data_IF_235027247377
#
_entry.id   IF_235027247377
#
_cell.length_a   1.000
_cell.length_b   1.000
_cell.length_c   1.000
_cell.angle_alpha   90.00
_cell.angle_beta   90.00
_cell.angle_gamma   90.00
#
_symmetry.space_group_name_H-M   'P 1'
#
loop_
_entity.id
_entity.type
_entity.pdbx_description
1 polymer ?
#
# COMPACT_ATOMS: atom_id res chain seq x y z
N UNK A 1 16.21 7.37 -10.93
CA UNK A 1 17.18 7.43 -10.11
C UNK A 1 17.99 8.40 -9.75
N UNK A 2 18.24 9.01 -8.60
CA UNK A 2 19.12 10.06 -7.96
C UNK A 2 20.80 9.87 -8.00
N UNK A 3 21.42 11.15 -8.87
CA UNK A 3 22.51 10.32 -9.18
C UNK A 3 23.69 9.46 -7.44
N UNK A 4 22.99 10.05 -6.16
CA UNK A 4 23.27 9.61 -5.33
C UNK A 4 23.24 7.82 -4.64
N UNK A 5 22.40 7.00 -5.41
CA UNK A 5 21.76 5.64 -5.14
C UNK A 5 22.58 5.15 -6.22
N UNK A 6 23.18 5.63 -7.75
CA UNK A 6 23.85 5.13 -8.51
C UNK A 6 24.76 3.52 -8.18
N UNK A 7 25.53 4.06 -7.43
CA UNK A 7 26.52 3.54 -6.74
C UNK A 7 26.37 2.07 -5.78
N UNK A 8 24.92 2.90 -4.94
CA UNK A 8 24.49 1.18 -4.18
C UNK A 8 23.96 0.30 -5.58
N UNK A 9 23.41 0.92 -6.39
CA UNK A 9 22.57 -0.02 -7.69
C UNK A 9 23.51 -0.65 -8.38
N UNK A 10 24.35 -0.29 -8.81
CA UNK A 10 25.97 -1.42 -9.54
C UNK A 10 26.90 -1.57 -8.53
N UNK A 11 26.56 -1.55 -7.30
CA UNK A 11 27.27 -2.77 -6.44
C UNK A 11 26.48 -3.56 -5.55
N UNK A 12 25.38 -3.45 -5.66
CA UNK A 12 24.31 -4.51 -5.19
C UNK A 12 22.93 -4.95 -6.24
N UNK A 13 23.66 -5.56 -7.37
CA UNK A 13 22.70 -6.34 -8.21
C UNK A 13 21.59 -6.83 -7.79
N UNK A 14 20.48 -7.08 -8.23
CA UNK A 14 18.95 -7.50 -8.19
C UNK A 14 19.08 -9.26 -7.64
N UNK A 15 19.77 -9.19 -9.16
CA UNK A 15 19.84 -10.95 -9.11
C UNK A 15 20.47 -11.42 -7.67
N UNK A 16 21.25 -11.28 -7.16
CA UNK A 16 21.82 -11.83 -6.09
C UNK A 16 20.87 -12.52 -4.85
N UNK A 17 19.96 -11.76 -4.86
CA UNK A 17 18.80 -11.68 -4.00
C UNK A 17 17.63 -12.35 -5.10
N UNK A 18 17.23 -12.55 -5.78
CA UNK A 18 16.22 -13.61 -6.16
C UNK A 18 15.99 -14.81 -6.53
N UNK A 19 15.29 -15.52 -6.10
CA UNK A 19 14.64 -17.14 -5.88
C UNK A 19 15.15 -17.57 -7.63
N UNK A 20 15.38 -18.69 -7.78
CA UNK A 20 15.60 -19.28 -9.02
C UNK A 20 14.26 -19.14 -9.82
N UNK A 21 13.26 -19.46 -9.17
CA UNK A 21 11.82 -19.55 -9.87
C UNK A 21 11.34 -18.28 -9.61
N UNK A 22 11.05 -17.08 -10.33
CA UNK A 22 10.64 -15.73 -10.49
C UNK A 22 9.03 -15.32 -11.51
N UNK A 23 7.79 -14.55 -10.87
CA UNK A 23 7.04 -14.67 -11.47
C UNK A 23 6.46 -12.80 -11.86
N UNK A 24 7.77 -12.31 -13.08
CA UNK A 24 7.53 -11.08 -13.69
C UNK A 24 6.43 -10.60 -13.60
N UNK A 25 6.34 -9.11 -13.27
CA UNK A 25 5.00 -8.61 -14.01
C UNK A 25 5.20 -7.44 -14.81
N UNK A 26 5.39 -7.78 -16.18
CA UNK A 26 5.46 -6.58 -17.07
C UNK A 26 4.24 -5.80 -17.10
N UNK A 27 5.05 -4.52 -16.82
CA UNK A 27 4.17 -3.29 -16.80
C UNK A 27 3.50 -3.10 -18.19
N UNK A 28 4.29 -2.92 -19.00
CA UNK A 28 3.76 -2.69 -20.29
C UNK A 28 3.01 -3.63 -20.87
N UNK A 29 2.43 -4.83 -20.91
CA UNK A 29 1.50 -5.67 -21.17
C UNK A 29 0.38 -6.12 -20.04
N UNK A 30 0.98 -5.92 -18.44
CA UNK A 30 0.20 -6.17 -17.38
C UNK A 30 0.30 -7.60 -17.15
N UNK A 31 0.87 -8.37 -17.78
CA UNK A 31 0.96 -9.83 -17.79
C UNK A 31 2.22 -10.45 -16.82
N UNK A 32 1.96 -11.51 -16.07
CA UNK A 32 2.44 -12.23 -15.19
C UNK A 32 3.52 -13.27 -16.21
N UNK A 33 4.32 -13.88 -16.32
CA UNK A 33 5.33 -14.80 -16.57
C UNK A 33 5.75 -15.66 -15.85
N UNK A 34 5.95 -17.16 -15.96
CA UNK A 34 6.72 -18.10 -14.91
C UNK A 34 8.21 -17.74 -15.47
N UNK A 35 9.12 -17.56 -14.82
CA UNK A 35 10.61 -17.65 -15.31
C UNK A 35 11.64 -18.41 -14.90
N UNK A 36 12.14 -19.00 -14.87
CA UNK A 36 13.16 -20.59 -14.17
C UNK A 36 14.68 -19.80 -14.61
N UNK A 37 15.60 -19.67 -13.52
CA UNK A 37 17.24 -19.39 -13.66
C UNK A 37 17.59 -20.88 -14.29
N UNK A 38 17.13 -21.93 -13.74
CA UNK A 38 17.72 -23.07 -14.78
C UNK A 38 16.80 -23.45 -15.67
N UNK A 39 15.91 -23.13 -16.26
CA UNK A 39 15.44 -23.61 -17.66
C UNK A 39 15.48 -22.66 -18.82
N UNK A 40 15.46 -21.36 -18.35
CA UNK A 40 15.81 -20.12 -18.99
C UNK A 40 16.70 -19.09 -18.69
N UNK A 41 18.00 -19.12 -18.57
CA UNK A 41 19.12 -17.96 -17.43
C UNK A 41 18.48 -16.54 -18.13
N UNK A 42 19.06 -16.66 -19.89
CA UNK A 42 18.83 -15.42 -20.25
C UNK A 42 17.57 -14.44 -20.14
N UNK A 43 16.48 -15.47 -19.97
CA UNK A 43 15.07 -14.11 -19.66
C UNK A 43 15.57 -14.44 -18.37
N UNK A 44 15.43 -14.90 -17.52
CA UNK A 44 15.34 -14.75 -16.12
C UNK A 44 16.75 -13.56 -15.72
N UNK A 45 17.62 -13.65 -15.97
CA UNK A 45 18.72 -12.11 -15.73
C UNK A 45 18.17 -10.66 -16.38
N UNK A 46 17.55 -11.34 -17.55
CA UNK A 46 16.81 -9.92 -18.61
C UNK A 46 16.04 -9.02 -17.08
N UNK A 47 15.31 -10.18 -16.99
CA UNK A 47 13.81 -9.63 -15.98
C UNK A 47 14.69 -9.30 -14.20
N UNK A 48 15.31 -9.83 -14.06
CA UNK A 48 16.65 -9.50 -13.10
C UNK A 48 17.04 -8.15 -13.04
N UNK A 49 17.33 -7.45 -14.10
CA UNK A 49 18.14 -6.71 -14.50
C UNK A 49 16.64 -5.42 -15.08
N UNK A 50 15.59 -6.00 -15.66
CA UNK A 50 14.50 -4.95 -15.77
C UNK A 50 13.92 -3.78 -14.55
N UNK A 51 13.42 -3.01 -15.05
CA UNK A 51 12.69 -2.30 -14.09
C UNK A 51 11.39 -2.67 -13.85
N UNK A 52 10.89 -3.97 -13.84
CA UNK A 52 9.59 -4.60 -13.56
C UNK A 52 9.35 -5.07 -11.91
N UNK A 53 7.92 -4.76 -11.15
CA UNK A 53 8.25 -6.03 -10.03
C UNK A 53 8.20 -7.93 -10.28
N UNK A 54 8.82 -8.07 -9.34
CA UNK A 54 8.94 -9.31 -9.86
C UNK A 54 8.01 -10.26 -8.16
N UNK A 55 7.22 -10.96 -8.90
CA UNK A 55 6.54 -11.35 -7.68
C UNK A 55 7.83 -13.11 -7.47
N UNK A 56 8.10 -13.50 -5.86
CA UNK A 56 8.87 -14.36 -5.40
C UNK A 56 8.39 -15.21 -4.68
N UNK A 57 6.34 -14.86 -4.11
CA UNK A 57 5.90 -16.14 -3.07
C UNK A 57 4.40 -15.54 -3.51
N UNK A 58 4.17 -16.59 -3.78
CA UNK A 58 2.35 -16.70 -3.62
C UNK A 58 1.89 -17.33 -2.74
N UNK A 59 0.52 -17.10 -2.52
CA UNK A 59 -0.43 -17.93 -1.05
C UNK A 59 0.30 -18.21 0.11
N UNK A 60 1.39 -16.72 0.15
CA UNK A 60 1.90 -17.18 2.22
C UNK A 60 2.41 -18.05 2.31
N UNK A 61 3.22 -18.42 0.93
CA UNK A 61 4.35 -19.92 0.43
C UNK A 61 3.81 -20.93 0.66
N UNK A 62 2.13 -21.46 0.27
CA UNK A 62 1.44 -22.54 0.54
C UNK A 62 1.46 -23.29 -1.53
N UNK A 63 1.73 -22.05 -2.26
CA UNK A 63 1.48 -22.27 -3.17
C UNK A 63 2.91 -23.30 -3.62
N UNK A 64 2.08 -24.11 -4.53
CA UNK A 64 2.84 -25.47 -5.30
C UNK A 64 2.69 -25.35 -6.95
N UNK A 65 4.35 -25.60 -7.36
CA UNK A 65 4.74 -25.78 -8.48
C UNK A 65 5.29 -24.52 -9.39
N UNK A 66 4.87 -24.36 -10.45
CA UNK A 66 5.77 -23.01 -11.30
C UNK A 66 4.83 -22.52 -11.97
N UNK A 67 3.58 -22.75 -12.13
CA UNK A 67 2.67 -21.59 -12.66
C UNK A 67 2.43 -20.03 -11.72
N UNK A 68 1.29 -19.64 -11.52
CA UNK A 68 0.84 -18.64 -10.62
C UNK A 68 0.14 -18.87 -9.76
N UNK A 69 -0.02 -18.41 -8.52
CA UNK A 69 -0.67 -18.73 -7.51
C UNK A 69 -1.65 -18.15 -7.13
N UNK A 70 -2.46 -17.84 -6.86
CA UNK A 70 -3.99 -16.64 -6.79
C UNK A 70 -3.76 -15.58 -5.93
N UNK A 71 -2.90 -15.14 -5.05
CA UNK A 71 -2.48 -14.29 -4.05
C UNK A 71 -1.19 -13.59 -3.86
N UNK A 72 -0.67 -12.80 -4.66
CA UNK A 72 0.69 -12.64 -4.23
C UNK A 72 1.42 -12.39 -2.27
N UNK A 73 2.13 -12.60 -2.38
CA UNK A 73 2.23 -12.80 -0.46
C UNK A 73 4.10 -12.53 -0.56
N UNK A 74 5.11 -12.09 -1.45
CA UNK A 74 6.07 -11.65 -1.28
C UNK A 74 6.93 -11.08 -3.07
N UNK A 75 7.39 -10.03 -3.31
CA UNK A 75 7.61 -9.79 -3.99
C UNK A 75 8.97 -8.82 -4.30
N UNK A 76 10.31 -9.29 -4.88
CA UNK A 76 11.44 -7.87 -5.22
C UNK A 76 10.51 -6.75 -6.10
N UNK A 77 10.19 -5.53 -4.96
CA UNK A 77 9.81 -4.50 -5.89
C UNK A 77 10.39 -3.83 -6.89
N UNK A 78 9.34 -3.04 -8.20
CA UNK A 78 10.04 -1.98 -8.97
C UNK A 78 11.22 -1.44 -8.36
N UNK A 79 12.40 -1.36 -9.20
CA UNK A 79 13.66 -0.87 -9.61
C UNK A 79 13.53 0.76 -9.20
N UNK A 80 12.58 1.41 -9.94
CA UNK A 80 12.80 2.75 -9.95
C UNK A 80 12.02 3.10 -8.84
N UNK A 81 10.76 2.36 -8.71
CA UNK A 81 10.14 2.97 -7.38
C UNK A 81 10.81 2.50 -6.05
N UNK A 82 11.02 1.39 -5.69
CA UNK A 82 12.56 1.56 -4.62
C UNK A 82 13.48 2.49 -4.47
N UNK A 83 13.97 2.91 -5.76
CA UNK A 83 15.08 4.11 -5.54
C UNK A 83 14.48 5.33 -5.19
N UNK A 84 13.23 5.50 -5.78
CA UNK A 84 12.25 6.67 -5.62
C UNK A 84 12.01 7.09 -4.03
N UNK A 85 11.43 5.51 -3.45
CA UNK A 85 11.42 5.78 -2.29
C UNK A 85 12.46 6.21 -1.39
N UNK A 86 13.29 5.27 -1.65
CA UNK A 86 14.70 5.64 -0.85
C UNK A 86 15.65 7.11 -1.02
N UNK A 87 14.84 7.93 -2.28
CA UNK A 87 15.19 9.34 -2.45
C UNK A 87 14.57 10.18 -1.29
N UNK A 88 13.07 9.45 -1.11
CA UNK A 88 12.33 10.04 -0.27
C UNK A 88 12.75 9.93 1.38
N UNK A 89 13.08 8.68 1.69
CA UNK A 89 13.43 8.39 2.82
C UNK A 89 14.87 9.07 3.43
N UNK A 90 15.59 9.73 2.69
CA UNK A 90 17.19 10.84 2.71
C UNK A 90 17.37 10.39 3.66
N UNK A 91 18.51 9.15 3.60
CA UNK A 91 18.95 8.40 4.56
C UNK A 91 20.62 9.31 4.35
N UNK A 92 21.00 9.61 6.00
CA UNK A 92 22.69 10.07 5.87
C UNK A 92 23.43 9.62 6.25
N UNK A 93 24.75 9.25 6.32
CA UNK A 93 25.80 8.33 6.83
C UNK A 93 25.90 8.45 8.55
N UNK A 94 26.11 7.33 8.90
CA UNK A 94 25.61 6.78 10.31
C UNK A 94 23.86 7.33 10.97
N UNK A 95 23.41 6.94 9.89
CA UNK A 95 21.85 6.92 10.00
C UNK A 95 21.77 5.22 10.40
N UNK A 96 20.37 5.28 11.44
CA UNK A 96 19.95 3.58 12.03
C UNK A 96 18.39 4.20 10.87
N UNK A 97 18.14 2.99 10.72
CA UNK A 97 17.44 2.42 9.85
C UNK A 97 16.49 1.09 10.29
N UNK A 98 15.19 1.00 10.54
CA UNK A 98 13.65 -0.17 10.40
C UNK A 98 13.24 -0.36 9.44
N UNK A 99 13.65 -1.27 8.49
CA UNK A 99 13.01 -1.76 7.75
C UNK A 99 11.73 -2.73 7.87
N UNK A 100 10.58 -2.50 7.04
CA UNK A 100 9.22 -3.45 7.07
C UNK A 100 8.82 -3.67 6.22
N UNK A 101 9.32 -5.24 6.24
CA UNK A 101 9.19 -6.11 4.58
C UNK A 101 10.10 -6.50 4.30
N UNK A 102 11.46 -7.21 4.55
CA UNK A 102 12.36 -7.83 4.52
C UNK A 102 12.09 -8.25 2.89
N UNK A 103 11.18 -9.29 2.37
CA UNK A 103 11.07 -9.89 1.06
C UNK A 103 12.23 -10.49 0.85
N UNK A 104 13.11 -10.23 0.02
CA UNK A 104 13.85 -11.07 -0.78
C UNK A 104 15.23 -10.20 0.23
N UNK A 105 15.34 -9.57 0.65
CA UNK A 105 16.57 -8.68 1.16
C UNK A 105 17.09 -7.77 0.53
N UNK A 106 16.76 -7.64 -0.72
CA UNK A 106 17.50 -6.52 -1.88
C UNK A 106 17.35 -5.12 -1.12
N UNK A 107 16.35 -4.41 -0.94
CA UNK A 107 16.50 -3.09 -0.33
C UNK A 107 17.06 -2.87 0.93
N UNK A 108 17.12 -4.12 1.78
CA UNK A 108 17.87 -3.94 2.84
C UNK A 108 19.45 -4.26 2.76
N UNK A 109 19.84 -4.94 1.53
CA UNK A 109 21.01 -4.79 1.45
C UNK A 109 21.69 -3.23 0.29
N UNK A 110 20.61 -2.68 -0.31
CA UNK A 110 21.13 -1.53 -0.84
C UNK A 110 21.31 0.03 0.70
N UNK A 111 20.61 -0.24 1.59
CA UNK A 111 20.73 0.62 2.58
C UNK A 111 21.79 0.20 3.64
N UNK A 112 22.44 -0.62 3.82
CA UNK A 112 23.17 -1.29 4.46
C UNK A 112 24.65 -1.06 3.42
N UNK A 113 24.76 -1.46 2.06
CA UNK A 113 25.69 -0.59 1.22
C UNK A 113 26.16 0.51 1.59
N UNK A 114 25.28 1.36 1.98
CA UNK A 114 24.74 3.08 2.04
C UNK A 114 25.21 3.41 3.54
N UNK A 115 25.17 2.88 4.46
CA UNK A 115 24.86 3.27 5.74
C UNK A 115 26.24 2.11 6.85
N UNK A 116 25.66 1.44 6.56
CA UNK A 116 26.58 -0.17 7.33
C UNK A 116 25.71 -1.03 7.52
N UNK A 117 26.03 -2.54 7.19
CA UNK A 117 25.22 -3.74 7.95
C UNK A 117 24.72 -3.26 9.25
N UNK A 118 25.75 -3.21 10.18
CA UNK A 118 25.35 -2.87 11.59
C UNK A 118 24.38 -1.49 12.12
N UNK A 119 24.04 -1.10 10.83
CA UNK A 119 22.75 0.04 11.07
C UNK A 119 21.53 -0.39 10.65
N UNK A 120 21.68 -1.47 9.92
CA UNK A 120 20.08 -1.71 9.43
C UNK A 120 19.39 -2.66 10.31
N UNK A 121 18.27 -2.42 10.42
CA UNK A 121 17.30 -3.79 10.96
C UNK A 121 16.34 -3.98 9.78
N UNK A 122 16.04 -5.14 9.90
CA UNK A 122 14.50 -5.27 8.79
C UNK A 122 13.92 -6.78 9.29
N UNK A 123 12.64 -6.65 9.02
CA UNK A 123 11.64 -7.21 9.72
C UNK A 123 10.52 -8.07 8.81
N UNK A 124 10.53 -9.23 8.87
CA UNK A 124 9.53 -9.65 8.06
C UNK A 124 8.73 -10.90 8.87
N UNK A 125 7.44 -11.07 8.22
CA UNK A 125 6.42 -11.91 9.28
C UNK A 125 6.65 -13.11 8.80
N UNK A 126 7.19 -13.43 7.51
CA UNK A 126 7.07 -14.72 7.16
C UNK A 126 8.24 -15.56 7.41
N UNK A 127 8.59 -16.96 7.98
CA UNK A 127 9.57 -17.50 8.70
C UNK A 127 10.42 -18.23 7.70
N UNK A 128 10.11 -17.99 6.41
CA UNK A 128 10.74 -18.94 5.43
C UNK A 128 11.38 -17.93 4.51
N UNK A 129 10.34 -16.74 3.84
CA UNK A 129 11.06 -15.64 3.43
C UNK A 129 12.27 -14.67 4.39
N UNK A 130 12.03 -14.70 5.83
CA UNK A 130 12.62 -14.64 6.91
C UNK A 130 14.60 -14.83 6.60
N UNK A 131 14.34 -16.84 6.60
CA UNK A 131 15.53 -16.70 6.64
C UNK A 131 16.16 -17.34 5.32
N UNK A 132 15.15 -16.84 3.96
CA UNK A 132 16.23 -16.89 2.68
C UNK A 132 16.65 -15.53 2.33
N UNK A 133 16.07 -14.47 3.11
CA UNK A 133 16.53 -13.09 2.94
C UNK A 133 18.11 -13.07 3.94
N UNK A 134 17.89 -13.38 5.08
CA UNK A 134 19.44 -13.86 5.67
C UNK A 134 20.44 -14.74 5.23
N UNK A 135 19.86 -15.67 5.02
CA UNK A 135 21.17 -16.40 3.56
C UNK A 135 21.24 -15.52 2.10
N UNK A 136 20.48 -15.04 1.79
CA UNK A 136 21.34 -14.65 0.72
C UNK A 136 21.83 -12.99 0.77
N UNK A 137 21.66 -12.41 2.14
CA UNK A 137 22.18 -11.22 2.55
C UNK A 137 24.02 -11.60 2.97
N UNK A 138 23.55 -13.17 3.81
CA UNK A 138 24.93 -13.57 4.20
C UNK A 138 26.18 -13.62 3.53
N UNK A 139 25.38 -14.64 2.35
CA UNK A 139 26.05 -15.17 0.92
C UNK A 139 26.76 -14.01 0.09
N UNK A 140 25.64 -12.35 0.09
CA UNK A 140 26.42 -11.76 -0.85
C UNK A 140 27.80 -10.66 -0.01
N UNK A 141 27.54 -11.07 1.92
CA UNK A 141 28.84 -10.69 2.88
C UNK A 141 27.97 -9.30 3.40
N UNK A 142 26.82 -9.12 3.51
CA UNK A 142 26.13 -8.52 4.47
C UNK A 142 25.24 -9.03 5.64
N UNK A 143 25.75 -8.74 6.81
CA UNK A 143 25.11 -8.98 8.12
C UNK A 143 24.71 -8.32 8.97
N UNK A 144 23.12 -8.28 7.96
CA UNK A 144 22.63 -7.03 8.11
C UNK A 144 21.06 -7.96 8.94
N UNK A 145 21.11 -7.23 10.10
CA UNK A 145 19.59 -8.05 11.25
C UNK A 145 18.68 -8.24 10.88
N UNK A 146 18.42 -9.17 10.40
CA UNK A 146 17.09 -10.11 9.65
C UNK A 146 16.33 -10.80 10.87
N UNK A 147 15.16 -9.60 11.17
CA UNK A 147 14.00 -10.66 12.40
C UNK A 147 12.94 -11.11 11.76
N UNK A 148 12.57 -12.01 12.10
CA UNK A 148 10.95 -12.55 12.06
C UNK A 148 10.83 -12.44 13.13
N UNK A 149 9.27 -11.91 12.62
CA UNK A 149 8.58 -10.90 13.60
C UNK A 149 7.20 -10.06 13.03
N UNK A 150 6.24 -9.84 13.74
CA UNK A 150 5.36 -8.87 13.04
C UNK A 150 5.91 -7.61 13.24
N UNK A 151 6.39 -6.69 11.86
CA UNK A 151 6.57 -5.65 11.24
C UNK A 151 5.89 -4.25 11.95
N UNK A 152 4.35 -4.35 12.59
CA UNK A 152 3.31 -3.40 13.00
C UNK A 152 4.29 -3.51 14.37
N UNK A 153 4.73 -4.01 15.37
CA UNK A 153 5.30 -4.35 16.70
C UNK A 153 6.70 -3.16 16.12
N UNK A 154 7.22 -3.18 15.08
CA UNK A 154 8.83 -2.50 14.59
C UNK A 154 9.56 -3.51 15.52
N UNK A 155 11.02 -2.88 15.65
CA UNK A 155 11.91 -3.80 16.75
C UNK A 155 12.46 -3.16 17.86
N UNK A 156 12.03 -2.80 18.94
CA UNK A 156 12.23 -1.71 20.29
C UNK A 156 13.84 -2.23 20.38
N UNK A 157 14.39 -3.21 20.66
CA UNK A 157 15.70 -3.68 20.66
C UNK A 157 16.40 -2.85 20.38
N UNK A 158 16.63 -2.18 18.97
CA UNK A 158 17.64 -1.37 18.62
C UNK A 158 16.96 -0.09 18.09
N UNK A 159 15.94 0.46 18.70
CA UNK A 159 15.32 1.88 18.70
C UNK A 159 16.49 2.65 19.93
N UNK A 160 16.67 4.08 19.23
CA UNK A 160 15.69 4.65 18.33
C UNK A 160 16.37 5.20 17.38
N UNK A 161 15.12 4.84 15.80
CA UNK A 161 15.76 4.83 14.43
C UNK A 161 15.38 6.29 14.45
N UNK A 162 16.66 6.89 12.96
CA UNK A 162 16.68 7.73 12.47
C UNK A 162 15.69 7.62 11.03
N UNK A 163 14.94 6.43 10.96
CA UNK A 163 14.57 6.38 9.59
C UNK A 163 13.65 4.86 10.04
N UNK A 164 12.56 4.97 9.38
CA UNK A 164 11.34 4.17 9.23
C UNK A 164 11.21 4.04 7.56
N UNK A 165 10.95 2.98 6.93
CA UNK A 165 10.35 2.75 6.18
C UNK A 165 10.07 1.40 6.04
N UNK A 166 8.24 1.36 5.34
CA UNK A 166 7.80 0.29 4.86
C UNK A 166 7.78 -0.02 3.55
N UNK A 167 8.56 -1.36 2.80
CA UNK A 167 7.89 -1.68 1.77
C UNK A 167 6.76 -2.72 1.17
N UNK A 168 5.69 -2.38 2.50
CA UNK A 168 4.40 -3.45 2.12
C UNK A 168 3.52 -1.73 2.42
N UNK A 169 1.90 -2.15 2.01
CA UNK A 169 1.27 -1.03 2.02
C UNK A 169 0.68 -1.49 3.70
N UNK A 170 0.29 0.29 4.18
CA UNK A 170 -1.13 0.04 5.18
C UNK A 170 -1.89 0.92 5.28
N UNK A 171 -3.02 0.45 5.97
CA UNK A 171 -4.14 1.62 6.31
C UNK A 171 -3.82 1.88 7.68
N UNK A 172 -3.64 1.89 8.33
CA UNK A 172 -3.17 2.27 9.98
C UNK A 172 -1.58 1.90 10.75
N UNK A 173 -0.92 3.41 10.38
CA UNK A 173 0.75 3.25 10.80
C UNK A 173 0.78 3.02 12.47
N UNK A 174 0.95 2.22 13.30
CA UNK A 174 1.39 2.00 14.17
C UNK A 174 2.37 2.77 15.02
N UNK A 175 1.43 3.16 16.53
CA UNK A 175 2.55 4.30 16.82
C UNK A 175 3.60 4.84 17.56
N UNK A 176 3.42 2.88 17.71
CA UNK A 176 5.02 2.28 18.01
C UNK A 176 6.40 2.73 17.34
N UNK A 177 5.83 2.91 15.72
CA UNK A 177 6.67 3.27 14.57
C UNK A 177 7.30 4.96 15.35
N UNK A 178 6.79 5.27 15.68
CA UNK A 178 6.91 7.12 16.28
C UNK A 178 7.86 6.73 17.42
N UNK A 179 7.18 6.03 18.41
CA UNK A 179 7.78 5.81 20.03
C UNK A 179 9.18 5.00 19.71
N UNK A 180 9.46 4.47 18.31
CA UNK A 180 10.95 3.67 18.32
C UNK A 180 11.98 4.71 17.32
N UNK A 181 11.49 5.61 17.04
CA UNK A 181 11.91 6.66 15.89
C UNK A 181 12.20 8.03 16.71
N UNK A 182 13.63 8.77 16.53
CA UNK A 182 14.07 10.07 17.44
C UNK A 182 13.14 10.92 16.79
N UNK A 183 13.23 11.99 17.65
CA UNK A 183 12.35 13.08 17.06
C UNK A 183 13.68 13.69 16.09
N UNK A 184 12.35 14.23 14.94
CA UNK A 184 12.69 15.04 13.25
C UNK A 184 13.01 13.22 12.97
N UNK A 185 13.25 12.36 13.23
CA UNK A 185 13.12 10.90 12.06
C UNK A 185 12.34 10.80 11.34
N UNK A 186 12.45 10.14 9.93
CA UNK A 186 11.65 9.96 8.86
C UNK A 186 10.79 8.48 8.76
N UNK A 187 9.60 8.69 8.55
CA UNK A 187 8.93 7.32 8.50
C UNK A 187 8.37 7.30 7.16
N UNK A 188 8.74 6.33 6.22
CA UNK A 188 8.23 6.68 4.93
C UNK A 188 7.35 5.32 4.69
N UNK A 189 6.06 5.61 4.49
CA UNK A 189 5.09 4.44 4.32
C UNK A 189 4.06 4.49 3.48
N UNK A 190 4.34 3.38 2.82
CA UNK A 190 2.81 3.17 1.44
C UNK A 190 1.66 3.09 2.08
N UNK A 191 0.62 4.07 2.11
CA UNK A 191 -0.29 4.04 2.97
C UNK A 191 -2.13 4.10 1.64
N UNK A 192 -2.96 3.42 2.27
CA UNK A 192 -4.19 3.47 1.54
C UNK A 192 -5.26 3.32 2.20
N UNK A 193 -6.61 3.67 1.67
CA UNK A 193 -7.82 3.59 2.09
C UNK A 193 -8.47 2.43 1.88
N UNK A 194 -9.67 1.87 2.76
CA UNK A 194 -10.57 0.79 2.64
C UNK A 194 -11.22 1.14 0.57
N UNK A 195 -11.20 2.36 0.34
CA UNK A 195 -11.92 3.15 -0.24
C UNK A 195 -11.61 2.01 -1.57
N UNK A 196 -10.35 1.79 -2.17
CA UNK A 196 -9.77 1.53 -3.12
C UNK A 196 -8.63 0.90 -3.08
N UNK A 197 -7.80 0.61 -4.39
CA UNK A 197 -6.32 0.15 -4.76
C UNK A 197 -5.45 1.12 -3.47
N UNK A 198 -5.88 2.07 -4.13
CA UNK A 198 -5.20 3.07 -4.44
C UNK A 198 -3.84 3.62 -3.07
N UNK A 199 -2.72 3.76 -3.20
CA UNK A 199 -1.72 4.13 -1.69
C UNK A 199 -1.46 5.08 -2.53
N UNK A 200 -0.86 5.92 -1.51
CA UNK A 200 0.38 6.65 -1.45
C UNK A 200 1.85 6.48 -0.88
N UNK A 201 2.76 6.96 -1.37
CA UNK A 201 4.03 7.15 0.14
C UNK A 201 3.75 8.67 1.22
N UNK A 202 3.59 7.82 2.23
CA UNK A 202 3.42 9.31 3.27
C UNK A 202 5.32 9.15 3.95
N UNK A 203 5.86 10.38 3.47
CA UNK A 203 6.95 10.82 4.36
C UNK A 203 6.71 11.56 5.50
N UNK A 204 6.30 11.24 6.74
CA UNK A 204 6.33 11.64 7.64
C UNK A 204 7.55 12.01 8.75
N UNK A 205 7.57 13.51 9.18
CA UNK A 205 8.48 13.63 10.21
C UNK A 205 8.01 13.57 11.96
N UNK A 206 8.82 12.91 12.46
CA UNK A 206 8.40 13.02 14.20
C UNK A 206 8.35 13.91 14.89
N UNK A 207 7.43 14.44 15.49
CA UNK A 207 7.30 15.67 16.12
C UNK A 207 8.93 15.72 17.30
N UNK A 208 9.24 16.66 17.27
CA UNK A 208 10.28 17.29 18.55
C UNK A 208 9.84 16.43 20.24
N UNK A 209 8.85 16.30 20.64
CA UNK A 209 7.91 15.86 21.42
C UNK A 209 7.66 14.53 21.80
N UNK A 210 8.15 13.93 20.21
CA UNK A 210 7.84 12.27 20.28
C UNK A 210 6.93 12.36 20.34
N UNK A 211 5.57 12.80 20.17
CA UNK A 211 4.34 12.32 20.63
C UNK A 211 3.30 12.31 19.17
N UNK A 212 3.65 12.55 18.08
CA UNK A 212 2.88 12.47 16.87
C UNK A 212 4.29 12.38 15.49
N UNK A 213 3.31 11.84 14.42
CA UNK A 213 4.57 11.98 13.24
C UNK A 213 3.37 12.78 11.84
N UNK A 214 4.07 13.68 11.41
CA UNK A 214 2.94 14.28 10.43
C UNK A 214 3.83 14.17 9.09
N UNK A 215 3.30 14.93 8.27
CA UNK A 215 3.93 15.04 6.41
C UNK A 215 3.11 14.40 5.29
N UNK A 216 3.18 15.44 4.15
CA UNK A 216 2.64 14.92 3.25
C UNK A 216 2.82 13.44 2.28
N UNK A 217 2.08 13.31 1.49
CA UNK A 217 2.33 12.00 0.60
C UNK A 217 3.07 12.53 -0.20
N UNK A 218 3.57 12.06 -1.47
CA UNK A 218 5.04 12.27 -2.11
C UNK A 218 4.56 11.89 -3.77
N UNK A 219 4.22 10.61 -3.71
CA UNK A 219 3.56 9.79 -4.61
C UNK A 219 2.72 9.04 -5.10
N UNK A 220 1.96 8.64 -5.70
CA UNK A 220 1.10 7.44 -5.70
C UNK A 220 1.90 6.34 -5.78
N UNK A 221 1.49 4.92 -5.11
CA UNK A 221 2.59 3.75 -5.39
C UNK A 221 1.80 2.49 -5.26
N UNK A 222 2.19 1.41 -5.42
CA UNK A 222 1.27 -0.13 -5.36
C UNK A 222 1.82 -1.05 -4.33
N UNK A 223 1.39 -0.97 -3.43
CA UNK A 223 2.48 -2.31 -2.69
C UNK A 223 1.38 -3.56 -2.19
N UNK A 224 2.26 -4.80 -1.91
CA UNK A 224 1.06 -5.99 -1.25
C UNK A 224 0.86 -5.56 0.47
N UNK A 225 -0.17 -5.30 0.71
CA UNK A 225 -0.55 -4.74 2.10
C UNK A 225 0.20 -5.62 2.96
N UNK A 226 0.59 -5.17 4.32
CA UNK A 226 0.84 -5.79 5.37
C UNK A 226 0.08 -6.97 5.72
N UNK A 227 0.20 -8.10 6.14
CA UNK A 227 -0.65 -9.14 6.28
C UNK A 227 -1.27 -9.35 7.20
N UNK A 228 -1.21 -8.22 8.22
CA UNK A 228 -2.14 -8.45 9.47
C UNK A 228 -3.18 -7.14 8.77
N UNK A 229 -3.02 -6.06 7.96
CA UNK A 229 -3.81 -5.44 7.43
C UNK A 229 -4.44 -5.72 6.21
N UNK A 230 -4.33 -7.02 5.71
CA UNK A 230 -5.00 -7.68 4.86
C UNK A 230 -6.42 -7.51 4.99
N UNK A 231 -7.17 -6.81 3.49
CA UNK A 231 -8.72 -7.01 3.44
C UNK A 231 -9.70 -8.27 3.58
N UNK A 232 -10.60 -8.41 4.46
CA UNK A 232 -11.39 -9.57 4.61
C UNK A 232 -12.94 -8.22 3.97
N UNK A 233 -13.08 -8.96 2.55
CA UNK A 233 -14.69 -8.60 2.14
C UNK A 233 -15.38 -8.71 3.14
N UNK A 234 -16.46 -7.76 3.54
CA UNK A 234 -17.54 -8.40 3.97
C UNK A 234 -18.58 -9.35 3.20
N UNK A 235 -19.43 -10.14 3.67
CA UNK A 235 -20.52 -11.01 2.96
C UNK A 235 -21.55 -10.21 2.90
N UNK A 236 -22.07 -10.18 1.47
CA UNK A 236 -23.02 -9.28 0.41
C UNK A 236 -24.18 -9.41 1.45
N UNK A 237 -24.49 -10.83 1.88
CA UNK A 237 -26.04 -11.22 2.40
C UNK A 237 -26.05 -10.88 3.80
N UNK A 238 -24.80 -10.49 4.80
CA UNK A 238 -24.92 -9.75 5.83
C UNK A 238 -25.05 -8.22 5.57
N UNK A 239 -24.84 -7.64 5.00
CA UNK A 239 -25.47 -6.51 4.91
C UNK A 239 -27.15 -6.11 4.00
N UNK A 240 -27.14 -6.87 2.95
CA UNK A 240 -28.38 -6.85 2.18
C UNK A 240 -29.11 -7.98 2.26
N UNK A 241 -29.71 -8.41 2.85
CA UNK A 241 -30.77 -9.65 3.00
C UNK A 241 -31.83 -9.48 2.07
N UNK A 242 -32.11 -10.88 1.65
CA UNK A 242 -33.51 -9.95 0.87
C UNK A 242 -34.89 -9.43 0.96
N UNK A 243 -35.06 -8.96 0.46
CA UNK A 243 -36.02 -7.58 0.32
C UNK A 243 -35.50 -6.10 0.89
N UNK A 244 -33.83 -6.68 1.15
CA UNK A 244 -33.48 -5.16 1.45
C UNK A 244 -33.66 -3.70 0.87
N UNK A 245 -33.76 -4.25 -0.63
CA UNK A 245 -33.86 -2.66 -1.17
C UNK A 245 -34.64 -2.39 -1.69
N UNK A 246 -35.97 -2.79 -1.49
CA UNK A 246 -37.62 -2.69 -1.11
C UNK A 246 -37.65 -1.91 -0.11
N UNK A 247 -37.08 -2.02 0.81
CA UNK A 247 -36.65 -1.02 2.20
C UNK A 247 -35.76 -0.24 2.36
N UNK A 248 -34.86 0.26 0.99
CA UNK A 248 -33.90 0.77 1.15
C UNK A 248 -34.41 2.63 0.38
N UNK A 249 -33.78 3.27 1.35
CA UNK A 249 -33.97 4.57 0.91
C UNK A 249 -33.13 4.75 -0.48
N UNK A 250 -34.25 5.16 -1.36
CA UNK A 250 -33.97 5.66 -2.71
C UNK A 250 -33.28 7.28 -3.39
N UNK A 251 -32.10 7.28 -4.40
CA UNK A 251 -32.24 8.68 -4.79
C UNK A 251 -31.54 8.64 -6.21
N UNK A 252 -31.44 9.56 -6.90
CA UNK A 252 -30.73 9.30 -8.43
C UNK A 252 -29.60 10.51 -8.45
N UNK A 253 -28.64 9.97 -9.42
CA UNK A 253 -27.06 10.71 -9.27
C UNK A 253 -26.86 10.59 -10.66
N UNK A 254 -26.13 11.90 -10.84
CA UNK A 254 -25.50 12.30 -12.53
C UNK A 254 -24.40 11.55 -12.46
N UNK A 255 -23.75 11.40 -11.13
CA UNK A 255 -22.46 11.54 -11.31
C UNK A 255 -21.92 9.99 -11.81
N UNK A 256 -20.64 9.90 -12.53
CA UNK A 256 -20.35 8.66 -13.62
C UNK A 256 -19.73 7.19 -12.92
N UNK A 257 -19.39 6.59 -13.38
CA UNK A 257 -18.55 5.41 -12.60
C UNK A 257 -17.70 5.69 -12.81
N UNK A 258 -16.44 5.96 -13.77
CA UNK A 258 -14.79 6.92 -13.84
C UNK A 258 -14.98 8.08 -12.39
N UNK A 259 -16.32 8.85 -12.45
CA UNK A 259 -15.75 10.04 -11.08
C UNK A 259 -15.47 9.14 -10.13
N UNK A 260 -16.21 7.53 -9.51
CA UNK A 260 -16.29 7.69 -8.66
C UNK A 260 -15.22 5.99 -8.21
N UNK A 261 -15.01 5.57 -9.31
CA UNK A 261 -14.14 4.03 -9.13
C UNK A 261 -12.88 4.70 -9.32
N UNK A 262 -12.28 5.40 -9.77
CA UNK A 262 -11.31 5.96 -10.81
C UNK A 262 -11.06 5.50 -11.86
N UNK A 263 -9.73 5.84 -12.76
CA UNK A 263 -9.53 5.02 -13.97
C UNK A 263 -7.96 4.37 -13.53
N UNK A 264 -7.80 3.87 -12.22
CA UNK A 264 -6.81 3.34 -11.97
C UNK A 264 -6.51 3.28 -10.82
N UNK A 265 -5.29 1.99 -10.30
CA UNK A 265 -4.97 2.22 -8.86
C UNK A 265 -3.87 3.24 -8.52
N UNK A 266 -3.75 4.79 -9.58
CA UNK A 266 -2.82 5.84 -9.38
C UNK A 266 -3.47 6.97 -9.54
N UNK A 267 -4.78 7.08 -9.48
CA UNK A 267 -5.87 8.10 -10.05
C UNK A 267 -6.07 8.57 -8.43
N UNK A 268 -6.04 10.15 -8.58
CA UNK A 268 -5.99 10.60 -7.29
C UNK A 268 -7.59 11.17 -6.82
N UNK A 269 -8.67 11.08 -7.14
CA UNK A 269 -10.20 11.16 -7.06
C UNK A 269 -10.34 10.12 -6.01
N UNK A 270 -10.11 8.35 -6.38
CA UNK A 270 -10.11 7.33 -5.83
C UNK A 270 -9.69 7.90 -4.43
N UNK A 271 -8.25 7.84 -4.21
CA UNK A 271 -7.78 8.56 -3.30
C UNK A 271 -8.40 9.38 -2.22
N UNK A 272 -8.24 10.21 -2.61
CA UNK A 272 -9.21 11.46 -2.14
C UNK A 272 -10.38 11.09 -1.76
N UNK A 273 -11.27 10.16 -2.49
CA UNK A 273 -12.64 10.36 -1.63
C UNK A 273 -12.41 8.95 -0.70
N UNK A 274 -11.44 7.99 -0.73
CA UNK A 274 -11.07 7.16 0.41
C UNK A 274 -10.41 8.21 1.71
N UNK A 275 -9.98 9.24 1.79
CA UNK A 275 -9.81 10.11 2.71
C UNK A 275 -10.82 10.97 3.44
N UNK A 276 -11.82 11.16 2.56
CA UNK A 276 -12.85 11.77 3.30
C UNK A 276 -14.13 10.50 3.08
N UNK A 277 -14.21 9.68 2.88
CA UNK A 277 -14.95 8.62 3.49
C UNK A 277 -14.48 7.51 4.05
N UNK A 278 -14.03 7.64 5.16
CA UNK A 278 -13.44 6.30 6.16
C UNK A 278 -13.79 5.18 6.47
N UNK A 279 -13.09 4.06 5.95
CA UNK A 279 -14.38 2.67 6.35
C UNK A 279 -14.85 2.32 5.38
N UNK A 280 -15.08 2.61 4.22
CA UNK A 280 -16.31 2.65 3.16
C UNK A 280 -15.07 1.74 2.06
N UNK A 281 -15.50 0.56 1.76
CA UNK A 281 -15.14 0.11 0.36
C UNK A 281 -16.01 -0.59 -0.67
N UNK A 282 -15.60 -0.44 -1.90
CA UNK A 282 -16.43 -0.71 -2.82
C UNK A 282 -16.28 -2.01 -3.71
N UNK A 283 -17.29 -2.26 -4.17
CA UNK A 283 -17.10 -3.55 -4.85
C UNK A 283 -17.89 -3.45 -6.60
N UNK A 284 -17.22 -2.94 -7.58
CA UNK A 284 -17.49 -2.79 -8.90
C UNK A 284 -18.47 -4.28 -9.38
N UNK A 285 -19.82 -4.63 -9.61
CA UNK A 285 -20.25 -6.08 -10.55
C UNK A 285 -19.65 -6.10 -11.74
N UNK A 286 -19.37 -7.52 -12.25
CA UNK A 286 -19.79 -6.86 -13.61
C UNK A 286 -20.82 -6.87 -14.75
N UNK A 287 -20.23 -5.89 -15.49
CA UNK A 287 -21.10 -5.18 -16.43
C UNK A 287 -21.74 -6.50 -17.16
N UNK A 288 -22.87 -6.45 -17.36
CA UNK A 288 -24.33 -7.27 -18.36
C UNK A 288 -25.05 -6.22 -18.62
N UNK A 289 -25.63 -7.20 -20.33
CA UNK A 289 -26.68 -6.08 -20.74
C UNK A 289 -26.71 -4.44 -20.89
N UNK A 290 -25.52 -3.89 -20.54
CA UNK A 290 -25.37 -2.60 -20.43
C UNK A 290 -25.75 -1.81 -18.75
N UNK A 291 -25.73 -2.68 -18.06
CA UNK A 291 -26.10 -2.40 -17.00
C UNK A 291 -24.83 -2.76 -16.12
N UNK A 292 -24.63 -1.59 -14.77
CA UNK A 292 -23.28 -1.97 -13.82
C UNK A 292 -23.66 -1.62 -12.13
N UNK A 293 -23.83 -2.59 -11.67
CA UNK A 293 -23.94 -1.80 -9.77
C UNK A 293 -22.74 -1.95 -9.70
N UNK A 294 -22.50 -1.08 -8.98
CA UNK A 294 -21.27 -0.42 -7.20
C UNK A 294 -21.66 -0.40 -6.71
N UNK A 295 -21.78 -1.60 -5.88
CA UNK A 295 -22.10 -1.78 -4.34
C UNK A 295 -20.43 -1.00 -3.17
N UNK A 296 -21.46 -0.10 -2.32
CA UNK A 296 -19.89 0.03 -1.10
C UNK A 296 -20.97 -0.48 -0.22
N UNK A 297 -19.69 -0.93 1.01
CA UNK A 297 -20.21 -1.19 2.09
C UNK A 297 -19.20 -0.52 3.22
N UNK A 298 -20.06 0.00 4.56
CA UNK A 298 -18.71 0.45 5.78
C UNK A 298 -18.29 -0.60 6.40
N UNK A 299 -17.48 -0.40 6.77
CA UNK A 299 -16.29 -1.26 7.36
C UNK A 299 -15.49 -1.15 8.66
N UNK A 300 -16.19 -0.19 9.16
CA UNK A 300 -15.78 0.78 10.85
C UNK A 300 -15.95 -0.48 11.96
N UNK A 301 -16.37 -1.92 11.50
CA UNK A 301 -16.81 -2.75 12.61
C UNK A 301 -17.90 -3.58 12.44
N UNK A 302 -18.06 -4.78 13.25
CA UNK A 302 -19.31 -5.48 13.17
C UNK A 302 -20.59 -5.24 13.13
N UNK A 303 -20.57 -3.97 13.85
CA UNK A 303 -21.82 -3.22 14.12
C UNK A 303 -22.07 -1.90 12.32
N UNK A 304 -21.41 -1.81 11.82
CA UNK A 304 -21.25 -1.08 11.05
C UNK A 304 -22.11 -1.62 9.71
N UNK A 305 -23.55 -1.93 9.40
CA UNK A 305 -24.33 -2.62 8.45
C UNK A 305 -24.91 -1.64 7.41
N UNK A 306 -24.36 -0.51 6.86
CA UNK A 306 -23.92 1.04 6.41
C UNK A 306 -23.96 0.29 4.96
N UNK A 307 -24.70 0.74 3.84
CA UNK A 307 -24.48 0.05 2.15
C UNK A 307 -25.33 1.01 1.39
N UNK A 308 -24.34 0.62 -0.17
CA UNK A 308 -25.24 1.80 -0.81
C UNK A 308 -24.91 0.93 -2.09
N UNK A 309 -25.83 0.62 -3.18
CA UNK A 309 -25.30 0.45 -4.87
C UNK A 309 -26.00 1.30 -5.41
N UNK A 310 -24.84 1.77 -6.22
CA UNK A 310 -25.30 2.56 -7.84
C UNK A 310 -25.91 2.12 -9.00
N UNK A 311 -26.98 2.04 -9.33
CA UNK A 311 -27.09 0.98 -10.68
C UNK A 311 -26.90 2.08 -11.97
N UNK A 312 -25.41 1.95 -12.22
CA UNK A 312 -25.69 2.29 -13.75
C UNK A 312 -26.17 1.47 -15.09
N UNK A 313 -26.41 2.58 -15.86
CA UNK A 313 -27.30 1.91 -17.42
C UNK A 313 -26.70 2.71 -18.37
N UNK A 314 -26.04 2.03 -19.08
CA UNK A 314 -25.52 2.60 -20.76
C UNK A 314 -26.72 3.59 -21.40
N UNK A 315 -27.90 3.32 -20.92
CA UNK A 315 -29.41 3.67 -22.14
C UNK A 315 -29.57 5.07 -21.21
N UNK A 316 -29.23 5.28 -19.95
CA UNK A 316 -29.67 6.47 -18.78
C UNK A 316 -28.71 7.48 -18.58
N UNK A 317 -29.12 8.68 -18.29
CA UNK A 317 -27.82 9.68 -18.18
C UNK A 317 -27.76 9.90 -16.11
N UNK A 318 -28.82 9.63 -15.60
CA UNK A 318 -28.97 8.81 -14.19
C UNK A 318 -28.89 7.87 -13.84
N UNK A 319 -28.11 7.50 -13.11
CA UNK A 319 -28.04 6.40 -12.07
C UNK A 319 -28.77 6.56 -10.75
N UNK A 320 -29.48 5.21 -11.30
CA UNK A 320 -30.28 4.80 -9.37
C UNK A 320 -29.68 4.42 -8.12
N UNK A 321 -29.94 4.82 -6.92
CA UNK A 321 -29.08 4.84 -5.88
C UNK A 321 -30.15 4.27 -4.68
N UNK A 322 -29.29 3.28 -4.26
CA UNK A 322 -30.35 2.62 -2.93
C UNK A 322 -29.12 2.43 -1.97
N UNK A 323 -29.58 2.82 -0.70
CA UNK A 323 -29.03 2.95 0.45
C UNK A 323 -29.33 2.57 1.96
N UNK A 324 -28.91 1.85 2.83
CA UNK A 324 -29.68 1.71 4.08
C UNK A 324 -28.29 1.71 4.95
N UNK A 325 -28.82 1.43 6.41
CA UNK A 325 -28.12 1.80 7.93
C UNK A 325 -27.71 2.71 8.45
N UNK A 326 -27.04 2.55 9.21
CA UNK A 326 -26.55 4.21 9.78
C UNK A 326 -25.79 5.08 9.27
N UNK A 327 -25.33 4.83 8.12
CA UNK A 327 -24.26 5.51 7.43
C UNK A 327 -25.11 5.85 6.14
N UNK A 328 -25.16 7.21 5.27
CA UNK A 328 -25.67 7.62 3.76
C UNK A 328 -24.30 7.48 3.25
N UNK A 329 -23.86 6.17 3.03
CA UNK A 329 -22.12 5.80 2.42
C UNK A 329 -22.56 6.33 0.51
N UNK A 330 -23.54 6.60 0.62
CA UNK A 330 -23.69 7.31 -1.21
C UNK A 330 -23.75 8.84 -1.04
N UNK A 331 -24.34 9.79 0.27
CA UNK A 331 -24.13 10.49 0.17
C UNK A 331 -22.92 11.13 0.92
N UNK A 332 -22.77 10.81 1.30
CA UNK A 332 -20.69 10.82 2.27
C UNK A 332 -19.96 10.74 0.76
N UNK A 333 -20.21 9.80 0.04
CA UNK A 333 -19.07 9.65 -1.29
C UNK A 333 -19.47 11.01 -2.30
N UNK A 334 -20.50 11.34 -2.50
CA UNK A 334 -21.02 12.74 -3.58
C UNK A 334 -20.57 13.82 -2.63
N UNK A 335 -20.82 13.80 -1.52
CA UNK A 335 -20.44 14.89 -0.74
C UNK A 335 -18.62 15.31 -0.57
N UNK A 336 -18.04 13.66 -0.49
CA UNK A 336 -16.89 13.82 -0.83
C UNK A 336 -15.89 13.99 -2.09
N UNK A 337 -16.78 13.65 -3.20
CA UNK A 337 -16.56 14.07 -4.90
C UNK A 337 -16.53 15.67 -4.76
N UNK A 338 -17.76 15.86 -4.87
CA UNK A 338 -18.22 17.60 -5.01
C UNK A 338 -17.26 18.17 -3.65
N UNK A 339 -16.38 17.96 -2.44
CA UNK A 339 -15.47 18.34 -1.94
C UNK A 339 -14.15 18.63 -2.90
N UNK A 340 -13.64 17.45 -3.37
CA UNK A 340 -12.88 17.27 -4.05
C UNK A 340 -12.65 18.46 -5.25
N UNK A 341 -13.54 18.03 -6.12
CA UNK A 341 -14.33 19.16 -7.52
C UNK A 341 -14.11 20.49 -6.84
N UNK A 342 -14.68 21.20 -5.74
CA UNK A 342 -14.38 22.39 -4.94
C UNK A 342 -12.72 22.96 -4.70
N UNK A 343 -12.31 21.60 -4.18
CA UNK A 343 -10.97 22.24 -3.86
C UNK A 343 -9.96 22.03 -5.45
N UNK A 344 -10.35 22.31 -6.54
CA UNK A 344 -9.51 22.14 -7.61
C UNK A 344 -8.92 21.17 -7.82
N UNK A 345 -9.40 19.46 -7.65
CA UNK A 345 -9.20 18.43 -8.23
C UNK A 345 -7.48 18.09 -7.72
N UNK A 346 -7.19 17.91 -6.08
CA UNK A 346 -5.74 18.23 -5.35
C UNK A 346 -5.40 16.35 -5.97
N UNK A 347 -4.24 16.55 -6.01
CA UNK A 347 -3.16 15.26 -6.46
C UNK A 347 -2.96 15.06 -5.43
N UNK A 348 -2.19 13.83 -4.89
CA UNK A 348 -1.80 13.20 -3.85
C UNK A 348 -0.76 14.16 -3.03
N UNK A 349 0.09 15.03 -3.76
CA UNK A 349 0.71 15.35 -3.12
C UNK A 349 0.52 16.74 -2.16
N UNK A 350 -0.82 17.16 -2.39
CA UNK A 350 -1.29 18.09 -1.40
C UNK A 350 -2.16 17.62 -0.44
N UNK A 351 -2.05 16.32 -0.38
CA UNK A 351 -2.51 15.57 1.13
C UNK A 351 -1.44 15.14 1.90
N UNK A 352 -1.77 15.04 3.19
CA UNK A 352 -0.73 14.56 4.47
C UNK A 352 -1.95 13.85 5.43
N UNK A 353 -0.76 13.11 6.33
CA UNK A 353 -0.96 12.63 7.67
C UNK A 353 -0.75 13.10 8.64
N UNK A 354 -1.58 12.74 9.46
CA UNK A 354 -0.50 13.46 11.02
C UNK A 354 -1.21 11.80 12.00
N UNK A 355 -0.16 11.62 12.34
CA UNK A 355 -0.28 9.88 13.12
C UNK A 355 0.05 10.21 15.11
N UNK A 356 -0.97 10.40 15.66
CA UNK A 356 -0.42 10.21 17.03
C UNK A 356 -1.07 8.86 17.63
N UNK A 357 -0.86 8.52 18.94
CA UNK A 357 -1.03 7.69 20.00
C UNK A 357 -2.76 7.19 19.54
N UNK A 358 -3.41 7.89 19.85
CA UNK A 358 -5.11 7.51 19.49
C UNK A 358 -5.49 7.81 18.13
N UNK A 359 -5.03 8.87 17.18
CA UNK A 359 -5.78 9.21 16.19
C UNK A 359 -4.66 8.89 15.14
N UNK A 360 -5.47 9.04 13.93
CA UNK A 360 -4.65 9.69 12.35
C UNK A 360 -5.05 10.51 12.04
N UNK A 361 -5.00 11.58 11.02
CA UNK A 361 -5.81 12.19 10.70
C UNK A 361 -5.41 12.80 9.11
N UNK A 362 -6.25 12.72 8.43
CA UNK A 362 -5.57 13.48 7.14
C UNK A 362 -5.80 15.07 7.21
N UNK A 363 -5.09 15.52 5.94
CA UNK A 363 -5.08 16.85 5.73
C UNK A 363 -4.98 16.97 4.40
N UNK A 364 -5.27 18.52 4.05
CA UNK A 364 -5.14 18.93 2.95
C UNK A 364 -4.29 20.48 3.21
N UNK A 365 -3.51 20.28 2.05
CA UNK A 365 -1.93 21.57 2.06
C UNK A 365 -1.43 22.21 3.56
N UNK A 366 -2.19 21.90 4.43
CA UNK A 366 -1.60 22.49 5.63
C UNK A 366 -2.30 21.36 6.67
N UNK A 367 -1.60 20.84 7.96
CA UNK A 367 -2.14 20.35 8.66
C UNK A 367 -2.70 20.81 10.10
N UNK A 368 -3.32 21.69 9.63
CA UNK A 368 -4.24 22.85 10.59
C UNK A 368 -5.92 22.28 10.15
N UNK A 369 -5.59 22.42 8.72
CA UNK A 369 -7.21 22.05 7.91
C UNK A 369 -7.22 20.34 7.99
N UNK A 370 -7.05 19.47 9.28
CA UNK A 370 -7.15 18.23 9.12
C UNK A 370 -8.62 17.63 9.59
N UNK A 371 -9.12 16.17 9.50
CA UNK A 371 -9.97 15.34 9.76
C UNK A 371 -9.40 14.41 10.37
N UNK A 372 -10.17 13.67 11.29
CA UNK A 372 -9.99 12.43 11.33
C UNK A 372 -10.59 11.30 10.49
N UNK A 373 -9.53 10.10 10.50
CA UNK A 373 -9.58 8.90 10.10
C UNK A 373 -10.31 7.76 10.39
#
# INVERSE_FOLDING_TARGET
MSAEWAPAYEAVPRSRFLPALIWPHDMATGRYSTVSAEQDPEAWQRYADSDDPIVTQWDDGAHEGPEPGKSFSSSSSMPSLVFSMLADLDVKPGQRVLEIGTGTGWNAALLAYRLGAENIVTVEVDSAVASEARKSLDRFGLSVQVVHGDGLLGYGARAPYDRVIATCGLRKIPFAWVEQSKPGGVLLVPWGTYYGPGEAAARLVVARNGQSASGPFTRPVAFMRLRAQRFVWPRHDEYVPPGALDAADTSTTTLTEAQLCGTGSFDAVGFALGLRVPDVAHNPDRRRDGRRAVWFYGTGGSMDRSWAVVVFRDDREEAKVYQSGPRRLWGEVESAYHWWLSHGEPDHSRFGLTVTAEETHAWLDDPVNSWSL
#
